data_IF_707101107493
#
_entry.id   IF_707101107493
#
_cell.length_a   1.000
_cell.length_b   1.000
_cell.length_c   1.000
_cell.angle_alpha   90.00
_cell.angle_beta   90.00
_cell.angle_gamma   90.00
#
_symmetry.space_group_name_H-M   'P 1'
#
loop_
_entity.id
_entity.type
_entity.pdbx_description
1 polymer ?
#
# COMPACT_ATOMS: atom_id res chain seq x y z
N UNK A 1 31.66 27.87 18.56
CA UNK A 1 31.16 28.49 17.15
C UNK A 1 30.00 27.59 16.02
N UNK A 2 29.36 27.06 16.68
CA UNK A 2 27.94 27.25 15.31
C UNK A 2 27.95 25.27 14.61
N UNK A 3 27.72 24.70 14.95
CA UNK A 3 26.21 24.31 15.26
C UNK A 3 25.34 24.83 13.44
N UNK A 4 26.24 23.94 12.12
CA UNK A 4 25.49 23.70 11.18
C UNK A 4 26.28 22.58 10.49
N UNK A 5 25.88 21.75 10.51
CA UNK A 5 24.68 21.18 9.07
C UNK A 5 23.90 19.60 9.81
N UNK A 6 22.42 20.30 10.22
CA UNK A 6 21.30 19.16 10.20
C UNK A 6 20.79 19.36 9.40
N UNK A 7 19.81 18.65 8.70
CA UNK A 7 19.57 18.51 7.47
C UNK A 7 20.22 18.46 5.68
N UNK A 8 20.36 16.66 6.41
CA UNK A 8 20.74 16.14 4.98
C UNK A 8 20.38 14.55 5.29
N UNK A 9 19.55 13.99 4.20
CA UNK A 9 18.98 12.55 4.76
C UNK A 9 17.55 12.54 4.95
N UNK A 10 16.78 12.68 4.35
CA UNK A 10 15.25 12.93 4.22
C UNK A 10 14.89 12.22 3.12
N UNK A 11 15.81 10.91 2.84
CA UNK A 11 15.03 10.10 1.77
C UNK A 11 14.36 9.19 2.51
N UNK A 12 12.81 9.45 2.50
CA UNK A 12 11.84 9.21 2.90
C UNK A 12 11.44 7.51 1.65
N UNK A 13 12.24 6.71 1.94
CA UNK A 13 11.66 5.65 1.25
C UNK A 13 9.86 5.18 1.63
N UNK A 14 9.20 6.08 0.63
CA UNK A 14 7.70 5.68 0.19
C UNK A 14 7.52 4.77 -0.17
N UNK A 15 7.52 2.95 0.47
CA UNK A 15 7.09 2.24 -0.16
C UNK A 15 6.25 1.97 -1.53
N UNK A 16 6.91 0.96 -2.44
CA UNK A 16 6.73 0.06 -3.28
C UNK A 16 5.65 -1.38 -2.25
N UNK A 17 4.03 -1.54 -2.71
CA UNK A 17 4.12 -2.81 -2.35
C UNK A 17 2.53 -2.68 -1.83
N UNK A 18 1.65 -1.42 -1.74
CA UNK A 18 0.45 -1.22 -1.22
C UNK A 18 -0.46 -1.72 -2.27
N UNK A 19 -0.48 -2.10 -2.95
CA UNK A 19 -0.94 -2.67 -4.55
C UNK A 19 -1.47 -4.20 -4.60
N UNK A 20 -0.17 -4.66 -4.10
CA UNK A 20 -0.32 -6.31 -4.21
C UNK A 20 -1.30 -7.08 -3.37
N UNK A 21 -1.52 -6.56 -1.96
CA UNK A 21 -1.94 -7.08 -1.45
C UNK A 21 -3.41 -6.62 -1.08
N UNK A 22 -4.00 -5.78 -1.42
CA UNK A 22 -5.58 -5.60 -1.71
C UNK A 22 -5.75 -6.25 -3.41
N UNK A 23 -4.84 -6.64 -3.69
CA UNK A 23 -5.90 -7.46 -4.90
C UNK A 23 -6.77 -8.67 -4.40
N UNK A 24 -5.39 -9.20 -3.31
CA UNK A 24 -5.93 -10.97 -2.79
C UNK A 24 -7.21 -10.47 -2.01
N UNK A 25 -7.87 -9.24 -0.96
CA UNK A 25 -8.94 -9.35 0.09
C UNK A 25 -10.30 -8.90 -1.64
N UNK A 26 -10.01 -8.29 -2.31
CA UNK A 26 -10.79 -8.00 -3.78
C UNK A 26 -11.45 -9.58 -4.02
N UNK A 27 -10.79 -10.57 -4.16
CA UNK A 27 -11.38 -12.22 -4.31
C UNK A 27 -12.29 -13.10 -3.75
N UNK A 28 -12.48 -12.59 -2.78
CA UNK A 28 -12.89 -13.94 -2.09
C UNK A 28 -13.93 -13.65 -1.16
N UNK A 29 -14.15 -12.74 -0.97
CA UNK A 29 -15.79 -12.33 -0.72
C UNK A 29 -16.54 -12.16 -1.45
N UNK A 30 -17.98 -12.65 -2.06
CA UNK A 30 -18.75 -12.01 -2.63
C UNK A 30 -19.55 -10.51 -2.24
N UNK A 31 -19.02 -9.98 -1.88
CA UNK A 31 -18.66 -8.08 -2.39
C UNK A 31 -19.08 -7.83 -3.51
N UNK A 32 -20.14 -8.17 -3.89
CA UNK A 32 -20.81 -7.40 -5.10
C UNK A 32 -20.89 -5.68 -4.99
N UNK A 33 -19.66 -5.07 -4.85
CA UNK A 33 -19.72 -3.88 -5.09
C UNK A 33 -20.75 -3.61 -6.22
N UNK A 34 -22.29 -3.23 -5.66
CA UNK A 34 -23.00 -3.10 -6.85
C UNK A 34 -23.62 -1.64 -6.67
N UNK A 35 -22.14 -0.88 -6.67
CA UNK A 35 -22.86 0.90 -6.80
C UNK A 35 -22.05 1.03 -8.42
N UNK A 36 -22.90 1.40 -8.86
CA UNK A 36 -22.42 2.02 -10.29
C UNK A 36 -21.76 2.77 -10.62
N UNK A 37 -20.49 2.51 -11.47
CA UNK A 37 -19.46 3.75 -11.39
C UNK A 37 -19.73 5.33 -11.05
N UNK A 38 -18.73 5.59 -9.43
CA UNK A 38 -19.08 7.23 -9.42
C UNK A 38 -18.53 7.12 -10.30
N UNK A 39 -18.74 8.58 -10.78
CA UNK A 39 -18.28 9.71 -11.80
C UNK A 39 -17.17 9.87 -11.18
N UNK A 40 -16.13 10.37 -11.40
CA UNK A 40 -14.29 10.73 -11.34
C UNK A 40 -14.89 12.26 -11.61
N UNK A 41 -15.95 13.10 -11.76
CA UNK A 41 -16.37 14.36 -12.17
C UNK A 41 -16.07 14.73 -10.18
N UNK A 42 -15.48 15.71 -9.87
CA UNK A 42 -15.41 16.64 -8.82
C UNK A 42 -14.71 15.15 -7.33
N UNK A 43 -14.71 14.13 -7.97
CA UNK A 43 -13.81 12.80 -7.19
C UNK A 43 -12.97 13.87 -6.23
N UNK A 44 -11.76 14.35 -7.20
CA UNK A 44 -10.75 14.83 -6.73
C UNK A 44 -10.74 16.49 -5.87
N UNK A 45 -10.10 16.80 -5.03
CA UNK A 45 -10.03 17.94 -4.35
C UNK A 45 -9.29 18.83 -5.25
N UNK A 46 -7.70 18.19 -5.66
CA UNK A 46 -6.86 19.26 -6.14
C UNK A 46 -7.02 18.33 -7.62
N UNK A 47 -6.14 19.10 -8.43
CA UNK A 47 -6.07 18.86 -9.53
C UNK A 47 -5.11 16.95 -9.99
N UNK A 48 -5.55 16.25 -10.24
CA UNK A 48 -5.09 14.93 -11.00
C UNK A 48 -4.90 14.73 -11.89
N UNK A 49 -3.91 14.50 -12.81
CA UNK A 49 -3.97 14.14 -14.25
C UNK A 49 -4.92 12.66 -14.35
N UNK A 50 -5.67 12.64 -15.17
CA UNK A 50 -6.39 11.60 -15.75
C UNK A 50 -5.48 10.82 -17.14
N UNK A 51 -5.13 9.10 -16.48
CA UNK A 51 -4.37 8.62 -17.57
C UNK A 51 -5.11 8.21 -18.96
N UNK A 52 -4.25 9.04 -20.34
CA UNK A 52 -5.06 8.87 -21.49
C UNK A 52 -5.96 7.62 -22.21
N UNK A 53 -7.02 7.53 -21.92
CA UNK A 53 -8.07 6.62 -22.20
C UNK A 53 -8.20 5.30 -20.80
N UNK A 54 -7.75 5.63 -19.91
CA UNK A 54 -7.99 4.91 -18.67
C UNK A 54 -9.60 5.16 -18.69
N UNK A 55 -10.46 3.99 -17.82
CA UNK A 55 -11.31 4.33 -17.26
C UNK A 55 -11.37 4.17 -15.91
N UNK A 56 -10.95 5.12 -15.03
CA UNK A 56 -11.10 5.61 -13.78
C UNK A 56 -11.84 4.81 -12.86
N UNK A 57 -11.70 4.42 -11.80
CA UNK A 57 -12.85 3.75 -10.71
C UNK A 57 -12.65 3.88 -9.35
N UNK A 58 -13.14 4.92 -8.44
CA UNK A 58 -12.78 5.36 -7.05
C UNK A 58 -13.01 4.20 -6.27
N UNK A 59 -12.00 4.30 -5.49
CA UNK A 59 -11.99 3.11 -4.39
C UNK A 59 -12.52 3.66 -3.35
N UNK A 60 -13.18 4.70 -2.84
CA UNK A 60 -13.13 5.06 -1.67
C UNK A 60 -13.22 6.45 -1.82
N UNK A 61 -14.22 7.51 -0.78
CA UNK A 61 -14.13 8.48 -0.71
C UNK A 61 -14.00 9.04 0.75
N UNK A 62 -13.66 7.99 1.80
CA UNK A 62 -12.98 7.94 2.97
C UNK A 62 -12.28 6.88 3.47
N UNK A 63 -10.83 7.37 2.93
CA UNK A 63 -9.60 6.54 2.68
C UNK A 63 -8.57 7.38 3.79
N UNK A 64 -7.79 6.58 4.78
CA UNK A 64 -6.66 7.35 5.59
C UNK A 64 -5.68 6.79 5.00
N UNK A 65 -4.46 7.55 4.77
CA UNK A 65 -3.02 6.95 5.75
C UNK A 65 -2.10 7.70 6.70
N UNK A 66 -2.39 7.03 7.41
CA UNK A 66 -2.07 7.27 9.12
C UNK A 66 -3.17 8.33 9.54
N UNK A 67 -3.04 9.47 9.99
CA UNK A 67 -4.25 10.35 10.12
C UNK A 67 -4.20 11.21 9.17
N UNK A 68 -3.42 11.23 8.12
CA UNK A 68 -3.86 12.00 6.68
C UNK A 68 -5.04 11.37 6.06
N UNK A 69 -5.97 12.33 5.60
CA UNK A 69 -6.68 11.68 4.28
C UNK A 69 -6.74 11.48 3.01
N UNK A 70 -7.05 10.43 2.67
CA UNK A 70 -6.90 9.97 1.20
C UNK A 70 -7.84 9.44 0.06
N UNK A 71 -7.76 10.04 -1.21
CA UNK A 71 -8.59 9.54 -1.75
C UNK A 71 -7.79 8.70 -3.04
N UNK A 72 -8.43 7.69 -3.45
CA UNK A 72 -7.80 6.76 -4.68
C UNK A 72 -8.74 6.51 -5.50
N UNK A 73 -8.09 6.25 -6.94
CA UNK A 73 -8.71 5.93 -8.25
C UNK A 73 -8.13 4.31 -8.40
N UNK A 74 -8.38 3.80 -9.34
CA UNK A 74 -7.75 2.45 -9.91
C UNK A 74 -8.00 2.62 -11.23
N UNK A 75 -7.66 1.98 -12.03
CA UNK A 75 -7.93 1.43 -13.67
C UNK A 75 -6.93 0.46 -14.09
N UNK A 76 -7.10 0.05 -14.93
CA UNK A 76 -6.18 -1.11 -15.95
C UNK A 76 -5.73 -0.62 -17.04
N UNK A 77 -4.33 -1.00 -17.83
CA UNK A 77 -4.09 -0.55 -18.78
C UNK A 77 -2.95 -1.76 -19.77
N UNK A 78 -2.66 -1.80 -20.74
CA UNK A 78 -1.73 -2.95 -21.52
C UNK A 78 -0.22 -2.16 -21.49
N UNK A 79 -0.18 -0.77 -21.20
CA UNK A 79 0.59 -0.14 -20.85
C UNK A 79 1.77 -0.61 -19.74
N UNK A 80 3.16 -0.86 -19.82
CA UNK A 80 4.12 -1.15 -19.37
C UNK A 80 4.22 0.12 -18.00
N UNK A 81 4.40 -0.37 -16.59
CA UNK A 81 4.85 0.35 -15.24
C UNK A 81 5.30 1.65 -15.74
N UNK A 82 6.88 1.53 -16.67
CA UNK A 82 7.23 2.52 -16.66
C UNK A 82 6.93 3.75 -17.74
N UNK A 83 6.04 3.33 -18.94
CA UNK A 83 5.17 3.90 -19.67
C UNK A 83 4.23 4.85 -18.93
N UNK A 84 3.28 3.99 -17.78
CA UNK A 84 2.50 5.04 -17.03
C UNK A 84 3.08 5.83 -16.15
N UNK A 85 4.42 5.71 -15.72
CA UNK A 85 4.84 6.40 -14.98
C UNK A 85 5.18 7.85 -15.20
N UNK A 86 5.88 7.60 -16.48
CA UNK A 86 6.69 8.87 -17.31
C UNK A 86 5.76 9.71 -17.67
N UNK A 87 4.48 9.20 -17.81
CA UNK A 87 3.38 10.44 -17.98
C UNK A 87 2.63 11.33 -16.88
N UNK A 88 2.87 10.47 -15.84
CA UNK A 88 2.35 11.04 -14.45
C UNK A 88 3.47 12.34 -14.18
N UNK A 89 4.93 11.72 -14.35
CA UNK A 89 5.88 11.91 -14.05
C UNK A 89 6.36 13.63 -15.34
N UNK A 90 6.39 13.86 -16.32
CA UNK A 90 6.30 14.92 -16.55
C UNK A 90 5.17 15.38 -16.48
N UNK A 91 3.97 15.28 -15.91
CA UNK A 91 2.76 16.04 -15.83
C UNK A 91 3.15 17.12 -14.47
N UNK A 92 3.81 16.12 -13.08
CA UNK A 92 4.28 16.99 -12.58
C UNK A 92 5.55 17.43 -12.15
N UNK A 93 6.65 17.16 -12.81
CA UNK A 93 7.70 17.72 -12.91
C UNK A 93 7.28 19.23 -13.63
N UNK A 94 6.35 19.42 -14.73
CA UNK A 94 6.39 20.79 -15.97
C UNK A 94 5.17 21.37 -14.47
N UNK A 95 4.24 21.05 -13.72
CA UNK A 95 3.83 21.71 -12.58
C UNK A 95 4.82 22.24 -11.92
N UNK A 96 5.84 21.84 -11.63
CA UNK A 96 7.25 22.40 -10.47
C UNK A 96 6.86 21.54 -9.05
N UNK A 97 6.11 20.74 -8.98
CA UNK A 97 6.39 19.34 -8.20
C UNK A 97 7.90 19.20 -8.08
N UNK A 98 8.40 18.71 -6.21
CA UNK A 98 9.45 17.57 -6.52
C UNK A 98 8.81 16.21 -6.74
N UNK A 99 9.33 15.39 -7.55
CA UNK A 99 8.75 14.28 -8.11
C UNK A 99 9.96 12.82 -8.03
N UNK A 100 9.44 11.75 -7.25
CA UNK A 100 10.08 10.72 -7.18
C UNK A 100 9.73 9.39 -7.90
N UNK A 101 10.46 8.63 -8.38
CA UNK A 101 10.08 7.56 -9.52
C UNK A 101 11.06 6.46 -9.11
N UNK A 102 10.35 5.64 -9.19
CA UNK A 102 11.33 3.92 -8.42
C UNK A 102 10.35 2.71 -9.61
N UNK A 103 10.63 2.46 -10.36
CA UNK A 103 9.85 1.62 -11.27
C UNK A 103 11.02 0.63 -12.37
N UNK A 104 9.86 -0.37 -12.00
CA UNK A 104 11.03 -1.43 -12.46
C UNK A 104 10.02 -2.59 -13.35
N UNK A 105 10.55 -3.62 -14.00
CA UNK A 105 9.53 -4.75 -14.99
C UNK A 105 8.22 -4.64 -14.59
N UNK A 106 7.79 -5.35 -13.23
CA UNK A 106 6.73 -5.49 -12.94
C UNK A 106 6.02 -5.02 -12.10
N UNK A 107 6.20 -3.27 -11.80
CA UNK A 107 5.86 -2.40 -10.63
C UNK A 107 6.71 -1.34 -10.96
N UNK A 108 5.94 -0.61 -9.71
CA UNK A 108 6.91 0.87 -8.97
C UNK A 108 5.57 2.02 -8.37
N UNK A 109 6.44 3.09 -8.48
CA UNK A 109 5.75 4.10 -8.00
C UNK A 109 6.23 5.02 -8.80
N UNK A 110 5.46 6.34 -8.77
CA UNK A 110 6.08 8.22 -9.02
C UNK A 110 4.99 8.50 -8.15
N UNK A 111 5.72 9.39 -7.18
CA UNK A 111 4.83 10.60 -6.56
C UNK A 111 5.66 11.54 -6.92
N UNK A 112 4.65 12.78 -6.33
CA UNK A 112 4.91 14.13 -6.23
C UNK A 112 4.44 14.64 -4.80
N UNK A 113 5.57 15.92 -4.25
CA UNK A 113 5.09 15.85 -3.21
C UNK A 113 4.59 17.83 -3.21
N UNK A 114 3.62 18.44 -3.05
CA UNK A 114 3.22 19.75 -2.98
C UNK A 114 3.46 20.14 -1.45
N UNK A 115 3.94 20.47 -1.17
CA UNK A 115 4.44 21.25 0.25
C UNK A 115 3.60 22.69 -0.05
N UNK A 116 3.13 23.30 -0.64
CA UNK A 116 2.64 24.17 -0.36
C UNK A 116 1.27 23.90 -0.10
N UNK A 117 0.41 23.15 -0.42
CA UNK A 117 -0.66 22.68 -0.30
C UNK A 117 -0.70 21.16 0.74
N UNK A 118 0.30 20.76 1.51
CA UNK A 118 0.27 19.43 1.99
C UNK A 118 -0.24 18.31 1.36
N UNK A 119 -0.21 18.20 0.16
CA UNK A 119 -0.75 17.06 -0.57
C UNK A 119 0.53 16.14 -1.47
N UNK A 120 0.60 15.08 -0.82
CA UNK A 120 0.75 13.87 -1.76
C UNK A 120 0.23 13.37 -2.80
N UNK A 121 0.67 13.28 -4.28
CA UNK A 121 0.43 12.90 -5.26
C UNK A 121 1.11 11.41 -5.51
N UNK A 122 0.38 10.33 -5.25
CA UNK A 122 1.21 9.05 -6.01
C UNK A 122 0.32 7.68 -6.55
N UNK A 123 1.30 7.36 -7.87
CA UNK A 123 0.54 6.59 -8.78
C UNK A 123 1.70 5.10 -8.35
N UNK A 124 1.02 3.95 -7.78
CA UNK A 124 1.29 2.87 -7.81
C UNK A 124 1.06 2.15 -9.06
N UNK A 125 1.76 1.28 -9.30
CA UNK A 125 1.71 0.18 -10.80
C UNK A 125 2.16 -0.95 -9.75
N UNK A 126 1.24 -2.24 -10.57
CA UNK A 126 1.77 -3.96 -10.29
C UNK A 126 1.60 -4.02 -11.74
N UNK A 127 1.89 -4.90 -12.38
CA UNK A 127 2.30 -5.32 -13.72
C UNK A 127 1.90 -7.03 -13.62
N UNK A 128 0.89 -7.37 -14.10
CA UNK A 128 0.68 -9.15 -14.15
C UNK A 128 0.49 -9.74 -15.75
N UNK A 129 1.45 -9.95 -15.87
CA UNK A 129 1.70 -10.64 -17.12
C UNK A 129 1.27 -9.61 -18.51
N UNK A 130 0.47 -9.59 -19.01
CA UNK A 130 0.24 -8.04 -20.59
C UNK A 130 -0.37 -7.24 -19.78
N UNK A 131 -0.69 -7.06 -18.56
CA UNK A 131 -1.97 -5.73 -17.63
C UNK A 131 -1.00 -5.30 -16.69
N UNK A 132 -1.22 -3.89 -16.51
CA UNK A 132 -0.55 -3.33 -15.54
C UNK A 132 -1.76 -2.51 -14.40
N UNK A 133 -2.25 -3.24 -13.72
CA UNK A 133 -2.70 -2.08 -12.40
C UNK A 133 -2.29 -1.08 -12.38
N UNK A 134 -3.11 0.19 -11.93
CA UNK A 134 -2.39 1.21 -11.59
C UNK A 134 -3.60 1.79 -10.72
N UNK A 135 -2.66 2.15 -9.25
CA UNK A 135 -3.72 3.29 -8.27
C UNK A 135 -3.07 4.48 -8.38
N UNK A 136 -4.15 5.54 -8.50
CA UNK A 136 -3.82 6.80 -8.58
C UNK A 136 -4.57 7.33 -7.02
N UNK A 137 -3.59 7.69 -6.28
CA UNK A 137 -4.08 8.48 -4.85
C UNK A 137 -3.58 10.10 -4.62
N UNK A 138 -4.62 10.57 -4.08
CA UNK A 138 -4.44 11.93 -3.87
C UNK A 138 -4.46 11.69 -1.89
N UNK A 139 -3.14 11.60 -1.53
CA UNK A 139 -3.46 12.25 0.16
C UNK A 139 -2.74 13.01 0.72
N UNK A 140 -4.02 13.70 1.35
CA UNK A 140 -4.29 15.51 2.26
C UNK A 140 -3.93 15.52 3.37
N UNK A 141 -2.64 15.46 3.67
CA UNK A 141 -2.05 15.70 4.95
C UNK A 141 -0.59 16.22 4.97
N UNK A 142 -0.06 16.84 6.64
CA UNK A 142 1.35 16.85 6.30
C UNK A 142 2.10 15.59 6.39
N UNK A 143 3.74 15.56 5.89
CA UNK A 143 4.12 14.39 6.60
C UNK A 143 4.33 13.92 7.92
N UNK A 144 4.10 15.14 8.59
CA UNK A 144 4.44 14.55 10.42
C UNK A 144 2.66 13.83 10.46
N UNK A 145 1.69 13.97 9.89
CA UNK A 145 -0.05 13.57 9.61
C UNK A 145 0.31 12.12 9.12
N UNK A 146 1.45 11.96 7.75
CA UNK A 146 1.51 10.65 7.36
C UNK A 146 2.43 9.57 8.49
N UNK A 147 3.27 10.15 8.88
CA UNK A 147 3.74 9.18 10.10
C UNK A 147 3.12 8.94 11.40
N UNK A 148 2.00 9.93 11.68
CA UNK A 148 1.42 9.47 12.77
C UNK A 148 0.27 8.90 12.41
N UNK A 149 0.39 7.46 12.78
CA UNK A 149 -0.45 6.22 12.69
C UNK A 149 -0.17 5.09 12.48
N UNK A 150 1.22 4.70 12.13
CA UNK A 150 1.72 3.93 11.71
C UNK A 150 1.76 2.40 13.45
N UNK A 151 1.87 3.03 14.64
CA UNK A 151 2.21 2.65 15.66
C UNK A 151 0.61 2.47 16.40
N UNK A 152 -0.49 2.24 15.90
CA UNK A 152 -1.78 2.86 16.41
C UNK A 152 -2.84 1.46 16.88
N UNK A 153 -2.27 0.70 15.62
CA UNK A 153 -3.36 -0.68 15.53
C UNK A 153 -2.16 -1.51 16.57
N UNK A 154 -2.92 -1.27 17.68
CA UNK A 154 -2.64 -2.50 18.79
C UNK A 154 -3.06 -3.73 18.78
N UNK A 155 -3.74 -3.86 17.46
CA UNK A 155 -4.32 -4.93 17.55
C UNK A 155 -3.26 -6.32 16.86
N UNK A 156 -2.46 -5.61 16.11
CA UNK A 156 -1.66 -6.16 14.73
C UNK A 156 -0.28 -6.04 15.67
N UNK A 157 0.73 -7.17 15.84
CA UNK A 157 1.87 -7.08 16.49
C UNK A 157 2.42 -6.21 15.22
N UNK A 158 3.90 -5.24 15.43
CA UNK A 158 4.63 -4.85 14.78
C UNK A 158 6.37 -5.88 15.33
N UNK A 159 7.11 -6.15 14.26
CA UNK A 159 8.44 -6.17 15.37
C UNK A 159 9.31 -4.95 15.43
N UNK A 160 10.09 -5.80 16.77
CA UNK A 160 10.83 -4.40 17.06
C UNK A 160 11.70 -4.12 15.66
N UNK A 161 11.78 -2.95 16.37
CA UNK A 161 13.08 -1.74 14.92
C UNK A 161 11.96 -1.55 13.74
N UNK A 162 11.23 -1.81 14.22
CA UNK A 162 10.02 -1.53 12.61
C UNK A 162 10.07 -0.38 12.31
N UNK A 163 10.92 0.30 11.23
CA UNK A 163 11.08 1.38 10.45
C UNK A 163 10.16 2.40 9.41
N UNK A 164 9.53 3.21 9.23
CA UNK A 164 8.57 3.78 8.28
C UNK A 164 7.30 3.05 7.89
N UNK A 165 6.76 2.40 9.56
CA UNK A 165 5.59 1.80 9.37
C UNK A 165 4.51 2.74 9.29
N UNK A 166 3.89 2.26 7.91
CA UNK A 166 2.76 3.02 7.11
C UNK A 166 1.25 2.46 7.43
N UNK A 167 0.47 2.97 7.74
CA UNK A 167 -1.23 2.44 8.44
C UNK A 167 -1.89 2.97 7.12
N UNK A 168 -2.83 2.26 5.98
CA UNK A 168 -3.85 2.16 5.34
C UNK A 168 -5.16 1.66 5.72
N UNK A 169 -5.67 2.35 5.61
CA UNK A 169 -7.28 1.77 5.84
C UNK A 169 -8.64 2.53 5.26
N UNK A 170 -9.95 2.33 5.96
CA UNK A 170 -10.83 3.20 5.94
C UNK A 170 -11.67 3.92 6.94
N UNK A 171 -12.29 4.69 6.85
CA UNK A 171 -12.94 5.28 8.41
C UNK A 171 -14.11 5.05 8.16
N UNK A 172 -14.62 4.20 6.79
CA UNK A 172 -16.18 3.87 6.81
C UNK A 172 -16.31 2.52 7.68
N UNK A 173 -16.88 2.54 9.03
CA UNK A 173 -17.08 1.21 9.26
C UNK A 173 -17.67 -0.01 9.10
N UNK A 174 -18.28 0.11 7.99
CA UNK A 174 -18.34 -0.77 6.70
C UNK A 174 -17.27 -1.18 5.95
N UNK A 175 -16.36 -0.57 5.49
CA UNK A 175 -15.18 -0.82 5.24
C UNK A 175 -14.13 -1.66 6.01
N UNK A 176 -14.09 -3.03 5.85
CA UNK A 176 -13.50 -3.81 6.88
C UNK A 176 -11.91 -4.29 6.52
N UNK A 177 -11.22 -3.16 5.95
CA UNK A 177 -9.99 -3.87 5.25
C UNK A 177 -8.91 -2.53 5.79
N UNK A 178 -7.89 -3.23 6.54
CA UNK A 178 -6.73 -1.90 6.83
C UNK A 178 -5.27 -2.81 5.95
N UNK A 179 -4.76 -2.49 5.85
CA UNK A 179 -3.45 -2.48 5.87
C UNK A 179 -2.21 -1.74 6.27
N UNK A 180 -0.64 -2.75 6.96
CA UNK A 180 0.16 -1.97 7.62
C UNK A 180 1.83 -2.68 6.81
N UNK A 181 2.19 -1.34 6.27
CA UNK A 181 3.87 -1.85 5.62
C UNK A 181 5.12 -1.22 6.25
N UNK A 182 5.70 -2.02 6.60
CA UNK A 182 7.43 -1.56 7.39
C UNK A 182 8.24 -2.05 7.01
N UNK A 183 9.03 -1.63 6.83
CA UNK A 183 10.75 -2.22 6.85
C UNK A 183 11.31 -2.15 8.24
N UNK A 184 11.86 -3.27 8.44
CA UNK A 184 12.93 -3.70 9.46
C UNK A 184 13.91 -4.57 8.89
N UNK A 185 15.31 -4.28 9.87
CA UNK A 185 16.64 -4.93 9.92
C UNK A 185 16.58 -6.32 10.14
N UNK A 186 15.80 -7.39 10.78
CA UNK A 186 15.94 -8.53 10.69
C UNK A 186 15.47 -9.72 9.53
N UNK A 187 16.18 -10.72 9.54
CA UNK A 187 16.15 -11.48 8.60
C UNK A 187 14.57 -11.67 7.87
N UNK A 188 14.35 -12.16 6.70
CA UNK A 188 13.03 -12.54 6.54
C UNK A 188 12.50 -13.63 7.33
N UNK A 189 13.67 -14.67 7.70
CA UNK A 189 13.45 -15.46 8.70
C UNK A 189 12.90 -15.83 10.17
N UNK A 190 13.91 -14.51 10.81
CA UNK A 190 13.45 -13.64 12.22
C UNK A 190 11.75 -13.30 12.18
N UNK A 191 11.25 -12.50 11.17
CA UNK A 191 9.72 -11.74 11.02
C UNK A 191 8.94 -13.36 10.79
N UNK A 192 9.18 -13.98 10.12
CA UNK A 192 7.85 -15.43 10.07
C UNK A 192 8.12 -15.85 11.40
N UNK A 193 8.89 -16.32 12.25
CA UNK A 193 9.09 -16.84 13.79
C UNK A 193 8.16 -15.85 14.16
N UNK A 194 8.53 -14.34 14.06
CA UNK A 194 7.94 -13.67 14.93
C UNK A 194 6.80 -13.37 15.19
N UNK A 195 5.62 -13.74 13.68
CA UNK A 195 4.67 -13.71 13.69
C UNK A 195 3.47 -15.08 13.66
N UNK A 196 4.51 -16.08 13.53
CA UNK A 196 4.33 -17.60 13.82
C UNK A 196 3.85 -17.38 15.52
N UNK A 197 5.02 -16.49 15.92
CA UNK A 197 4.60 -16.57 17.72
C UNK A 197 3.47 -15.32 18.07
N UNK A 198 3.35 -14.69 17.87
CA UNK A 198 2.66 -13.52 18.38
C UNK A 198 1.12 -13.27 17.53
N UNK A 199 1.06 -14.29 16.34
CA UNK A 199 -0.51 -14.11 16.44
C UNK A 199 -1.27 -15.13 16.82
N UNK A 200 -1.40 -16.40 17.06
CA UNK A 200 -1.60 -17.68 18.02
C UNK A 200 -1.98 -16.42 19.11
N UNK A 201 -0.71 -15.93 20.23
CA UNK A 201 -1.31 -15.24 21.36
C UNK A 201 -2.57 -14.57 21.12
N UNK A 202 -2.71 -13.70 19.99
CA UNK A 202 -3.62 -13.12 19.85
C UNK A 202 -5.15 -13.80 19.39
N UNK A 203 -5.15 -15.31 19.44
CA UNK A 203 -6.36 -15.71 19.08
C UNK A 203 -6.25 -15.94 18.07
N UNK A 204 -5.48 -15.80 16.98
CA UNK A 204 -5.15 -15.99 15.69
C UNK A 204 -5.21 -17.72 15.07
N UNK A 205 -5.36 -18.29 14.25
CA UNK A 205 -5.11 -19.66 13.70
C UNK A 205 -4.38 -19.43 12.39
N UNK A 206 -3.39 -20.03 12.14
CA UNK A 206 -2.63 -19.69 10.80
C UNK A 206 -3.32 -21.26 10.01
N UNK A 207 -3.72 -20.48 8.84
CA UNK A 207 -4.84 -21.49 8.18
C UNK A 207 -3.46 -22.08 7.36
N UNK A 208 -4.20 -23.61 7.43
CA UNK A 208 -3.45 -24.82 6.20
C UNK A 208 -4.23 -24.55 4.96
N UNK A 209 -4.47 -23.78 4.42
CA UNK A 209 -5.21 -23.65 3.17
C UNK A 209 -3.53 -23.44 1.80
N UNK A 210 -3.23 -24.56 1.93
CA UNK A 210 -1.95 -24.46 1.57
C UNK A 210 -2.36 -24.46 -0.27
N UNK A 211 -3.40 -24.49 -0.72
CA UNK A 211 -3.77 -24.25 -2.17
C UNK A 211 -4.22 -22.45 -2.19
N UNK A 212 -4.59 -21.92 -1.25
CA UNK A 212 -4.48 -20.57 -1.18
C UNK A 212 -3.00 -19.86 -0.73
N UNK A 213 -2.13 -20.51 -0.41
CA UNK A 213 -1.21 -19.97 -0.15
C UNK A 213 -0.35 -19.83 -1.24
N UNK A 214 -0.23 -21.14 -1.95
CA UNK A 214 0.44 -21.39 -3.25
C UNK A 214 -0.08 -20.92 -4.18
N UNK A 215 -1.41 -20.04 -4.36
CA UNK A 215 -1.70 -19.08 -5.85
C UNK A 215 -1.28 -18.09 -5.76
N UNK A 216 -1.32 -17.48 -4.00
CA UNK A 216 -0.67 -16.25 -3.44
C UNK A 216 0.46 -16.55 -4.14
N UNK A 217 1.14 -17.20 -3.35
CA UNK A 217 2.83 -17.25 -3.94
C UNK A 217 3.47 -17.10 -5.02
N UNK A 218 2.62 -17.92 -5.79
CA UNK A 218 3.00 -18.09 -7.31
C UNK A 218 2.43 -16.74 -8.22
N UNK A 219 1.49 -15.91 -7.72
CA UNK A 219 1.46 -14.44 -8.02
C UNK A 219 2.23 -13.13 -7.80
N UNK A 220 2.33 -13.38 -6.63
CA UNK A 220 3.37 -12.55 -5.71
C UNK A 220 4.87 -12.53 -6.41
N UNK A 221 5.18 -13.61 -6.97
CA UNK A 221 6.87 -13.62 -7.36
C UNK A 221 7.84 -14.73 -6.21
N UNK A 222 8.88 -14.73 -6.72
CA UNK A 222 9.90 -15.79 -6.03
C UNK A 222 10.42 -14.93 -5.44
N UNK A 223 10.89 -15.36 -3.68
CA UNK A 223 11.56 -14.41 -2.81
C UNK A 223 10.41 -14.26 -1.93
N UNK A 224 8.93 -14.28 -1.56
CA UNK A 224 7.92 -13.83 -0.83
C UNK A 224 7.38 -14.77 -0.46
N UNK A 225 7.39 -14.57 1.21
CA UNK A 225 6.79 -15.73 2.02
C UNK A 225 5.77 -14.88 2.28
N UNK A 226 4.78 -16.17 2.43
CA UNK A 226 3.09 -15.69 3.03
C UNK A 226 2.51 -16.23 4.25
N UNK A 227 2.02 -15.55 5.05
CA UNK A 227 1.36 -16.20 5.79
C UNK A 227 -0.42 -15.77 6.37
N UNK A 228 -1.41 -16.68 6.17
CA UNK A 228 -2.64 -16.43 6.54
C UNK A 228 -3.14 -16.52 8.05
N UNK A 229 -3.63 -15.60 8.32
CA UNK A 229 -3.88 -15.80 9.93
C UNK A 229 -5.23 -15.66 10.06
N UNK A 230 -6.33 -16.49 10.76
CA UNK A 230 -8.06 -16.11 10.41
C UNK A 230 -8.02 -16.51 12.22
N UNK A 231 -9.09 -15.59 12.59
CA UNK A 231 -10.43 -15.73 13.39
C UNK A 231 -11.35 -15.28 13.11
N UNK A 232 -12.38 -15.62 14.61
CA UNK A 232 -13.75 -14.84 13.95
C UNK A 232 -13.71 -13.99 13.30
N UNK A 233 -14.60 -14.16 12.17
CA UNK A 233 -14.84 -12.34 11.48
C UNK A 233 -14.22 -11.83 10.94
N UNK A 234 -12.62 -12.44 10.82
CA UNK A 234 -11.27 -11.79 10.62
C UNK A 234 -10.48 -12.47 9.93
N UNK A 235 -9.84 -12.23 8.54
CA UNK A 235 -8.49 -12.38 8.42
C UNK A 235 -7.32 -11.55 7.80
N UNK A 236 -6.16 -12.05 7.97
CA UNK A 236 -4.55 -11.29 8.37
C UNK A 236 -4.24 -12.13 7.47
N UNK A 237 -3.40 -11.08 6.37
CA UNK A 237 -2.32 -12.14 5.00
C UNK A 237 -0.83 -11.20 5.19
N UNK A 238 0.09 -11.67 6.05
CA UNK A 238 1.24 -11.27 6.22
C UNK A 238 2.24 -12.03 4.59
N UNK A 239 2.52 -10.65 4.23
CA UNK A 239 3.47 -11.08 3.21
C UNK A 239 5.32 -10.56 3.79
N UNK A 240 6.13 -11.22 3.89
CA UNK A 240 7.87 -10.82 3.99
C UNK A 240 8.51 -11.15 2.66
N UNK A 241 9.23 -10.04 2.12
CA UNK A 241 10.07 -10.40 1.85
C UNK A 241 11.55 -9.66 1.82
N UNK A 242 12.48 -10.14 1.63
CA UNK A 242 13.72 -9.29 1.27
C UNK A 242 14.08 -8.22 0.24
N UNK A 243 14.29 -6.58 0.71
CA UNK A 243 14.48 -5.34 -0.50
C UNK A 243 15.53 -5.67 -1.20
N UNK A 244 15.47 -5.65 -2.57
CA UNK A 244 16.70 -5.74 -3.18
C UNK A 244 17.85 -4.64 -2.65
N UNK A 245 19.35 -5.43 -3.21
CA UNK A 245 20.36 -4.48 -3.04
C UNK A 245 20.22 -3.88 -1.75
N UNK A 246 19.80 -4.45 -0.19
CA UNK A 246 19.80 -3.70 1.07
C UNK A 246 19.68 -5.45 1.76
N UNK A 247 20.12 -5.20 3.24
CA UNK A 247 20.02 -5.66 4.04
C UNK A 247 18.55 -5.55 5.18
N UNK A 248 17.86 -5.03 4.60
CA UNK A 248 16.20 -4.82 4.92
C UNK A 248 15.58 -6.06 4.48
N UNK A 249 14.57 -6.15 5.52
CA UNK A 249 13.34 -6.63 5.25
C UNK A 249 12.21 -5.74 4.95
N UNK A 250 11.62 -6.60 4.16
CA UNK A 250 9.95 -5.58 3.87
C UNK A 250 8.70 -6.77 4.25
N UNK A 251 7.85 -5.72 5.10
CA UNK A 251 6.70 -7.02 5.62
C UNK A 251 5.67 -5.81 5.67
N UNK A 252 4.11 -6.49 4.99
CA UNK A 252 3.16 -5.80 4.83
C UNK A 252 1.93 -7.00 5.03
N UNK A 253 1.26 -6.36 5.55
CA UNK A 253 0.17 -7.16 6.50
C UNK A 253 -1.25 -6.36 5.90
N UNK A 254 -2.27 -7.43 5.36
CA UNK A 254 -3.50 -7.18 5.63
C UNK A 254 -4.42 -7.50 6.09
N UNK A 255 -5.50 -7.10 6.68
CA UNK A 255 -6.52 -7.10 7.62
C UNK A 255 -7.83 -7.30 7.31
N UNK A 256 -8.42 -8.24 7.06
CA UNK A 256 -9.71 -8.17 6.42
C UNK A 256 -10.58 -8.46 7.68
N UNK A 257 -11.80 -7.81 8.48
CA UNK A 257 -12.80 -8.27 8.85
C UNK A 257 -14.25 -8.39 8.21
N UNK A 258 -14.64 -9.68 8.42
CA UNK A 258 -16.36 -10.03 8.02
C UNK A 258 -17.14 -8.55 8.22
N UNK A 259 -18.21 -8.38 7.56
CA UNK A 259 -19.45 -7.61 8.09
C UNK A 259 -19.66 -8.90 9.38
N UNK A 260 -20.00 -8.13 10.74
CA UNK A 260 -20.56 -9.09 11.78
C UNK A 260 -21.85 -9.56 11.55
N UNK A 261 -22.35 -10.58 11.27
CA UNK A 261 -24.04 -11.10 11.29
C UNK A 261 -24.60 -10.50 12.37
#
# INVERSE_FOLDING_TARGET
MKRFTRILFLTVAFFAVSATAWFLSARESGATASRAPTSMHRFWPAPMPAYPMAQEMPMSDDMVMGQARMKMAWFRTADEPLKVSLYYEGIWESAGYYVTREVHPYGGKVAALDLKSNLLRQVVMTREGDQTSVYVSLIMGSPSQLMKGGATDTALPLMAGAEGVTQLGSRDPLANTSVIAYVDRETVEDNLIFYQKEMPARGYTLSADHAKLKDITEKMGTNINVMIFAREGEEVTISVSPVDDSELTRVHITRVRGKGR
#
